data_IF_023122761924
#
_entry.id   IF_023122761924
#
_cell.length_a   1.000
_cell.length_b   1.000
_cell.length_c   1.000
_cell.angle_alpha   90.00
_cell.angle_beta   90.00
_cell.angle_gamma   90.00
#
_symmetry.space_group_name_H-M   'P 1'
#
loop_
_entity.id
_entity.type
_entity.pdbx_description
1 polymer ?
#
# COMPACT_ATOMS: atom_id res chain seq x y z
N UNK A 1 -13.85 6.66 -5.97
CA UNK A 1 -14.59 7.99 -6.83
C UNK A 1 -14.19 9.33 -6.06
N UNK A 2 -14.06 9.11 -5.05
CA UNK A 2 -14.08 10.43 -3.82
C UNK A 2 -12.75 10.80 -3.50
N UNK A 3 -11.88 9.35 -3.22
CA UNK A 3 -10.60 9.29 -2.11
C UNK A 3 -9.70 9.79 -2.95
N UNK A 4 -8.89 11.36 -2.30
CA UNK A 4 -7.58 11.23 -2.89
C UNK A 4 -6.72 10.56 -2.09
N UNK A 5 -6.68 10.14 -1.34
CA UNK A 5 -5.42 8.88 -0.87
C UNK A 5 -6.00 7.55 -0.65
N UNK A 6 -5.81 6.31 -1.87
CA UNK A 6 -5.91 4.76 -1.27
C UNK A 6 -5.12 4.42 -0.50
N UNK A 7 -5.09 3.64 0.39
CA UNK A 7 -4.19 2.92 1.70
C UNK A 7 -4.65 1.59 1.55
N UNK A 8 -4.05 0.79 0.97
CA UNK A 8 -4.37 -0.62 0.60
C UNK A 8 -3.28 -1.30 2.24
N UNK A 9 -4.01 -2.64 2.50
CA UNK A 9 -3.64 -3.44 3.42
C UNK A 9 -3.62 -4.60 3.07
N UNK A 10 -2.40 -5.55 2.87
CA UNK A 10 -2.68 -6.78 2.81
C UNK A 10 -3.90 -7.55 4.29
N UNK A 11 -4.56 -8.44 3.98
CA UNK A 11 -5.28 -9.41 4.62
C UNK A 11 -4.15 -10.66 5.24
N UNK A 12 -4.20 -10.07 6.77
CA UNK A 12 -2.79 -10.83 7.18
C UNK A 12 -3.25 -12.17 7.84
N UNK A 13 -2.93 -13.65 6.96
CA UNK A 13 -3.35 -14.61 7.13
C UNK A 13 -3.17 -15.30 8.80
N UNK A 14 -2.17 -14.59 9.33
CA UNK A 14 -1.69 -14.88 10.41
C UNK A 14 -2.58 -14.46 11.84
N UNK A 15 -3.70 -13.93 11.00
CA UNK A 15 -4.93 -13.24 12.28
C UNK A 15 -6.11 -14.00 12.45
N UNK A 16 -5.80 -14.87 11.26
CA UNK A 16 -7.10 -15.64 11.19
C UNK A 16 -7.48 -16.98 12.17
N UNK A 17 -8.01 -17.78 13.10
CA UNK A 17 -8.02 -19.07 13.62
C UNK A 17 -8.73 -20.00 12.54
N UNK A 18 -9.34 -20.01 11.54
CA UNK A 18 -9.65 -20.75 10.80
C UNK A 18 -9.20 -19.64 9.27
N UNK A 19 -8.64 -20.83 8.51
CA UNK A 19 -8.01 -21.17 6.94
C UNK A 19 -9.07 -20.86 6.09
N UNK A 20 -10.30 -21.46 5.96
CA UNK A 20 -10.99 -21.38 5.47
C UNK A 20 -11.88 -19.57 5.50
N UNK A 21 -12.10 -18.67 6.56
CA UNK A 21 -12.46 -18.03 6.39
C UNK A 21 -11.24 -17.13 5.82
N UNK A 22 -9.80 -17.19 6.44
CA UNK A 22 -8.80 -16.45 5.22
C UNK A 22 -9.21 -16.37 4.03
N UNK A 23 -9.48 -17.70 3.35
CA UNK A 23 -9.40 -17.84 2.05
C UNK A 23 -10.42 -17.43 1.29
N UNK A 24 -11.93 -17.35 1.81
CA UNK A 24 -13.20 -16.70 1.49
C UNK A 24 -12.82 -14.82 1.25
N UNK A 25 -11.73 -14.31 2.13
CA UNK A 25 -11.51 -12.69 2.04
C UNK A 25 -10.59 -12.20 1.64
N UNK A 26 -9.23 -13.02 1.22
CA UNK A 26 -7.78 -12.68 0.91
C UNK A 26 -7.84 -12.15 -0.38
N UNK A 27 -8.80 -12.39 -0.96
CA UNK A 27 -8.86 -11.81 -2.29
C UNK A 27 -10.12 -11.34 -2.79
N UNK A 28 -10.83 -10.42 -1.95
CA UNK A 28 -11.92 -9.66 -2.16
C UNK A 28 -11.31 -7.95 -2.63
N UNK A 29 -10.45 -7.58 -2.22
CA UNK A 29 -10.26 -6.52 -2.18
C UNK A 29 -8.85 -6.16 -3.01
N UNK A 30 -8.56 -6.67 -4.42
CA UNK A 30 -7.56 -6.39 -5.03
C UNK A 30 -8.09 -5.07 -5.88
N UNK A 31 -6.55 -4.21 -5.68
CA UNK A 31 -6.75 -3.21 -6.76
C UNK A 31 -6.42 -3.67 -8.17
N UNK A 32 -6.66 -3.19 -9.10
CA UNK A 32 -5.90 -3.79 -10.58
C UNK A 32 -6.34 -2.11 -11.47
N UNK A 33 -5.63 -2.58 -12.78
CA UNK A 33 -5.70 -1.39 -13.59
C UNK A 33 -7.71 -0.88 -13.72
N UNK A 34 -8.18 -2.02 -13.92
CA UNK A 34 -9.79 -1.94 -14.08
C UNK A 34 -10.07 -1.20 -12.81
N UNK A 35 -9.95 -1.16 -11.85
CA UNK A 35 -10.47 -0.43 -10.66
C UNK A 35 -9.78 1.20 -10.87
N UNK A 36 -8.49 1.00 -11.10
CA UNK A 36 -7.72 1.98 -11.52
C UNK A 36 -8.57 3.64 -12.18
N UNK A 37 -9.46 2.95 -12.97
CA UNK A 37 -9.89 3.62 -13.98
C UNK A 37 -10.87 4.73 -13.60
N UNK A 38 -11.22 3.81 -12.45
CA UNK A 38 -12.25 4.78 -11.89
C UNK A 38 -11.88 5.55 -10.57
N UNK A 39 -10.77 5.80 -10.50
CA UNK A 39 -9.96 6.80 -9.60
C UNK A 39 -9.81 7.80 -10.24
N UNK A 40 -9.78 9.29 -9.29
CA UNK A 40 -9.44 9.97 -9.86
C UNK A 40 -7.61 9.89 -10.15
N UNK A 41 -7.82 10.81 -11.51
CA UNK A 41 -6.50 11.46 -12.36
C UNK A 41 -5.08 11.30 -11.21
N UNK A 42 -5.20 12.03 -10.31
CA UNK A 42 -4.43 12.42 -9.00
C UNK A 42 -4.78 12.10 -7.96
N UNK A 43 -5.40 10.85 -7.87
CA UNK A 43 -5.25 10.36 -6.61
C UNK A 43 -3.97 9.08 -6.46
N UNK A 44 -3.70 9.31 -4.76
CA UNK A 44 -2.00 8.45 -4.54
C UNK A 44 -2.93 7.27 -4.04
N UNK A 45 -2.32 6.08 -4.30
CA UNK A 45 -2.14 4.41 -3.82
C UNK A 45 -0.81 4.06 -2.94
N UNK A 46 -1.29 4.07 -1.97
CA UNK A 46 -0.31 3.72 -0.89
C UNK A 46 -0.13 1.93 -0.03
N UNK A 47 0.76 1.32 0.21
CA UNK A 47 0.75 0.08 0.56
C UNK A 47 2.16 0.08 1.60
N UNK A 48 2.17 -0.17 2.69
CA UNK A 48 3.34 -0.61 3.72
C UNK A 48 4.17 -1.62 3.03
N UNK A 49 4.10 -2.45 2.26
CA UNK A 49 4.66 -3.77 1.60
C UNK A 49 4.65 -4.68 2.86
N UNK A 50 5.36 -5.48 2.83
CA UNK A 50 5.39 -6.56 1.71
C UNK A 50 3.70 -6.69 0.95
N UNK A 51 3.43 -6.67 -0.12
CA UNK A 51 2.39 -7.23 -0.90
C UNK A 51 1.95 -8.59 -0.87
N UNK A 52 1.18 -9.49 -1.13
CA UNK A 52 1.16 -10.31 -1.55
C UNK A 52 0.03 -10.85 -3.00
N UNK A 53 -1.34 -10.18 -2.97
CA UNK A 53 -1.91 -10.27 -4.17
C UNK A 53 -2.75 -8.53 -4.07
N UNK A 54 -3.37 -8.44 -3.11
CA UNK A 54 -3.56 -7.01 -2.67
C UNK A 54 -3.99 -5.69 -3.91
N UNK A 55 -3.12 -5.85 -4.59
CA UNK A 55 -2.00 -5.26 -5.63
C UNK A 55 -1.63 -5.58 -6.73
N UNK A 56 -2.58 -5.82 -7.71
CA UNK A 56 -2.17 -6.67 -9.61
C UNK A 56 -0.18 -5.75 -9.81
N UNK A 57 0.62 -6.32 -10.02
CA UNK A 57 1.64 -6.13 -10.33
C UNK A 57 1.77 -4.49 -11.67
N UNK A 58 0.77 -5.23 -12.89
CA UNK A 58 -0.25 -4.00 -13.68
C UNK A 58 0.08 -2.70 -13.09
N UNK A 59 -0.26 -2.66 -11.63
CA UNK A 59 -0.66 -1.19 -11.11
C UNK A 59 0.69 -0.43 -10.66
N UNK A 60 1.80 -1.19 -11.18
CA UNK A 60 3.36 -0.63 -10.74
C UNK A 60 3.75 -0.04 -11.68
N UNK A 61 3.13 0.19 -13.03
CA UNK A 61 3.05 1.38 -14.24
C UNK A 61 2.30 2.73 -14.10
N UNK A 62 1.16 2.38 -13.08
CA UNK A 62 0.47 3.26 -12.79
C UNK A 62 1.14 4.83 -12.10
N UNK A 63 1.45 6.01 -12.78
CA UNK A 63 1.88 6.98 -12.10
C UNK A 63 1.49 7.52 -10.96
N UNK A 64 0.35 7.05 -10.59
CA UNK A 64 -0.49 6.98 -9.00
C UNK A 64 -0.09 6.19 -7.90
N UNK A 65 0.75 5.12 -8.21
CA UNK A 65 1.38 4.00 -7.67
C UNK A 65 2.75 4.61 -6.81
N UNK A 66 2.29 4.98 -5.65
CA UNK A 66 3.15 5.53 -4.46
C UNK A 66 4.13 5.13 -3.54
N UNK A 67 3.71 3.55 -3.31
CA UNK A 67 4.16 2.84 -2.57
C UNK A 67 5.70 2.23 -2.71
N UNK A 68 6.18 2.51 -3.82
CA UNK A 68 7.76 2.33 -3.92
C UNK A 68 8.75 3.54 -3.30
N UNK A 69 8.28 4.69 -3.76
CA UNK A 69 8.63 6.37 -3.32
C UNK A 69 8.37 6.14 -1.47
N UNK A 70 6.98 5.41 -1.20
CA UNK A 70 6.88 6.10 0.47
C UNK A 70 7.64 4.86 1.00
N UNK A 71 8.48 3.47 0.33
CA UNK A 71 9.40 2.97 1.10
C UNK A 71 10.70 3.09 0.76
N UNK A 72 10.66 4.06 0.23
CA UNK A 72 11.59 5.05 -0.16
C UNK A 72 12.15 6.53 1.19
N UNK A 73 10.78 6.95 1.37
CA UNK A 73 10.36 7.73 2.00
C UNK A 73 10.68 7.44 3.27
N UNK A 74 10.36 6.07 3.62
CA UNK A 74 10.92 5.15 5.28
C UNK A 74 12.24 5.51 5.48
N UNK A 75 13.33 5.38 4.72
CA UNK A 75 14.66 6.01 4.90
C UNK A 75 15.15 7.04 5.32
N UNK A 76 14.14 7.62 4.65
CA UNK A 76 14.73 9.15 4.87
C UNK A 76 14.12 9.69 6.17
N UNK A 77 13.05 9.40 6.58
CA UNK A 77 11.94 9.63 7.70
C UNK A 77 13.49 9.09 8.75
N UNK A 78 13.64 8.04 8.90
CA UNK A 78 14.69 7.28 10.11
C UNK A 78 15.56 8.36 10.30
N UNK A 79 16.02 8.69 8.76
CA UNK A 79 17.77 9.08 8.88
C UNK A 79 17.33 10.75 9.92
N UNK A 80 15.68 11.37 9.78
CA UNK A 80 15.77 12.52 9.99
C UNK A 80 15.32 12.37 11.86
N UNK A 81 14.38 11.62 11.85
CA UNK A 81 14.02 11.23 13.08
C UNK A 81 15.25 10.77 14.42
N UNK A 82 16.18 9.70 13.49
CA UNK A 82 17.27 9.62 14.18
C UNK A 82 18.32 10.57 14.63
N UNK A 83 18.41 11.47 13.39
CA UNK A 83 18.91 13.02 13.81
C UNK A 83 18.38 13.88 14.74
N UNK A 84 17.13 14.13 14.63
CA UNK A 84 16.63 14.53 15.40
C UNK A 84 16.66 14.32 17.08
N UNK A 85 16.45 12.75 17.15
CA UNK A 85 16.53 12.27 18.48
C UNK A 85 17.85 12.44 19.37
N UNK A 86 19.06 12.45 18.24
CA UNK A 86 20.38 12.43 18.78
C UNK A 86 20.98 13.99 18.28
N UNK A 87 20.33 14.80 19.05
CA UNK A 87 20.42 15.87 18.43
C UNK A 87 21.61 16.87 17.52
N UNK A 88 21.37 15.98 16.21
CA UNK A 88 22.01 16.15 15.28
C UNK A 88 21.16 16.71 14.00
N UNK A 89 20.21 17.42 14.00
CA UNK A 89 19.05 17.98 13.18
C UNK A 89 19.51 19.33 13.16
#
# INVERSE_FOLDING_TARGET
ENADVLYVTRVQKERFSDLDQYNEVKDQYIITPDLMRQAKEKMVVMHPLPRVGEISPEVDADPRAAYFRQVQNGMYIRMALLAAVLGKA
#
